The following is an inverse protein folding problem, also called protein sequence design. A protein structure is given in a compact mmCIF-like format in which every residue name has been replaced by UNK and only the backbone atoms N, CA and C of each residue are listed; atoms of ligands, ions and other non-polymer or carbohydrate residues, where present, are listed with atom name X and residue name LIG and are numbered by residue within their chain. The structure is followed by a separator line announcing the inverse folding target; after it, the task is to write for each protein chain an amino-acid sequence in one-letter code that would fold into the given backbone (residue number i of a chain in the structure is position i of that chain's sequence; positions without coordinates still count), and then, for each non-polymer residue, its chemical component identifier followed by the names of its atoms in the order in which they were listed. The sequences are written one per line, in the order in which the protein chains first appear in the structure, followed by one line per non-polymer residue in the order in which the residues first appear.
data_IF_573679327586
#
_entry.id   IF_573679327586
#
_cell.length_a   1.000
_cell.length_b   1.000
_cell.length_c   1.000
_cell.angle_alpha   90.00
_cell.angle_beta   90.00
_cell.angle_gamma   90.00
#
_symmetry.space_group_name_H-M   'P 1'
#
loop_
_entity.id
_entity.type
_entity.pdbx_description
1 polymer ?
#
# COMPACT_ATOMS: atom_id res chain seq x y z
N UNK A 1 16.96 -0.98 13.72
CA UNK A 1 15.70 -1.14 13.52
C UNK A 1 15.75 -0.47 11.68
N UNK A 2 16.03 -1.51 10.82
CA UNK A 2 15.78 -0.95 9.50
C UNK A 2 13.77 -0.68 9.28
N UNK A 3 13.39 0.17 8.64
CA UNK A 3 12.76 1.02 8.05
C UNK A 3 11.63 0.79 6.86
N UNK A 4 10.74 0.15 6.23
CA UNK A 4 10.59 0.30 4.84
C UNK A 4 9.00 0.82 4.69
N UNK A 5 9.03 1.01 3.45
CA UNK A 5 7.92 1.75 3.12
C UNK A 5 6.32 1.33 1.70
N UNK A 6 5.55 0.86 2.85
CA UNK A 6 4.93 0.18 1.84
C UNK A 6 3.88 0.84 0.99
N UNK A 7 3.43 0.54 -0.27
CA UNK A 7 2.82 1.65 -1.76
C UNK A 7 1.73 0.59 -1.81
N UNK A 8 0.50 0.92 -1.67
CA UNK A 8 -0.65 0.19 -2.08
C UNK A 8 -1.66 1.03 -2.32
N UNK A 9 -2.84 0.28 -2.73
CA UNK A 9 -3.76 0.94 -3.45
C UNK A 9 -5.26 0.31 -2.98
N UNK A 10 -6.39 1.51 -2.56
CA UNK A 10 -7.42 0.76 -1.94
C UNK A 10 -8.34 1.09 -2.88
N UNK A 11 -9.28 0.39 -3.68
CA UNK A 11 -10.17 0.82 -4.42
C UNK A 11 -11.87 0.87 -3.28
N UNK A 12 -12.34 1.22 -2.32
CA UNK A 12 -13.80 1.40 -1.89
C UNK A 12 -14.97 1.33 -3.12
N UNK A 13 -15.01 0.37 -3.08
CA UNK A 13 -16.40 -0.23 -4.09
C UNK A 13 -17.75 0.27 -3.40
N UNK A 14 -17.79 0.61 -2.31
CA UNK A 14 -18.79 0.20 -1.38
C UNK A 14 -19.60 -1.40 -0.58
N UNK A 15 -18.54 -2.13 -1.16
CA UNK A 15 -18.86 -3.47 -0.77
C UNK A 15 -17.71 -4.09 0.00
N UNK A 16 -18.01 -4.71 0.66
CA UNK A 16 -17.35 -5.62 1.92
C UNK A 16 -15.81 -6.18 1.69
N UNK A 17 -15.37 -6.25 -0.12
CA UNK A 17 -14.40 -6.92 -0.58
C UNK A 17 -13.43 -5.78 -0.89
N UNK A 18 -12.92 -4.88 -0.09
CA UNK A 18 -12.10 -3.12 -0.11
C UNK A 18 -11.18 -4.61 -0.63
N UNK A 19 -10.81 -3.94 -2.20
CA UNK A 19 -9.95 -4.84 -3.02
C UNK A 19 -8.14 -4.12 -2.86
N UNK A 20 -7.29 -4.30 -2.36
CA UNK A 20 -6.34 -4.23 -1.60
C UNK A 20 -4.97 -4.53 -3.42
N UNK A 21 -4.52 -3.23 -3.75
CA UNK A 21 -3.83 -3.52 -4.64
C UNK A 21 -2.11 -3.30 -3.78
N UNK A 22 -1.42 -4.65 -3.38
CA UNK A 22 0.01 -4.14 -3.68
C UNK A 22 1.02 -3.73 -4.40
N UNK A 23 1.57 -2.63 -4.16
CA UNK A 23 2.55 -2.09 -5.33
C UNK A 23 3.90 -2.21 -5.33
N UNK A 24 4.26 -2.25 -4.16
CA UNK A 24 5.70 -2.26 -3.66
C UNK A 24 6.23 -1.86 -2.30
N UNK A 25 7.12 -2.31 -2.11
CA UNK A 25 7.41 -1.83 -0.74
C UNK A 25 9.39 -1.19 -0.85
N UNK A 26 9.48 -0.44 0.18
CA UNK A 26 10.67 0.51 -0.17
C UNK A 26 10.85 0.56 0.67
N UNK A 27 12.95 1.43 0.40
CA UNK A 27 14.03 2.02 2.03
C UNK A 27 13.51 2.90 2.60
N UNK A 28 12.50 3.67 1.64
CA UNK A 28 12.98 5.38 1.79
C UNK A 28 11.08 6.03 1.28
N UNK A 29 10.53 6.53 1.73
CA UNK A 29 9.05 7.19 1.47
C UNK A 29 9.39 8.15 0.08
N UNK A 30 10.61 8.55 -0.09
CA UNK A 30 10.43 9.28 -1.43
C UNK A 30 10.59 7.92 -2.61
N UNK A 31 11.47 6.64 -2.59
CA UNK A 31 11.01 5.61 -3.46
C UNK A 31 9.88 5.30 -3.77
N UNK A 32 8.94 5.32 -2.49
CA UNK A 32 7.52 4.75 -2.45
C UNK A 32 6.73 6.02 -3.41
N UNK A 33 6.88 7.24 -2.93
CA UNK A 33 6.46 8.56 -3.96
C UNK A 33 6.58 8.54 -5.41
N UNK A 34 7.83 8.63 -5.55
CA UNK A 34 8.65 7.85 -7.50
C UNK A 34 7.95 6.62 -7.73
N UNK A 35 7.56 5.78 -6.95
CA UNK A 35 6.66 4.62 -7.49
C UNK A 35 5.03 5.04 -8.10
N UNK A 36 4.32 5.29 -7.42
CA UNK A 36 3.21 6.20 -7.29
C UNK A 36 3.09 6.96 -8.33
N UNK A 37 4.27 7.95 -8.59
CA UNK A 37 4.25 8.70 -9.99
C UNK A 37 4.57 8.05 -10.90
N UNK A 38 5.03 6.50 -10.91
CA UNK A 38 5.10 5.67 -12.46
C UNK A 38 3.95 5.26 -12.34
N UNK A 39 3.02 4.60 -11.25
CA UNK A 39 1.78 4.05 -11.88
C UNK A 39 0.79 4.72 -11.72
N UNK A 40 0.57 6.01 -10.82
CA UNK A 40 -0.62 6.62 -10.94
C UNK A 40 -1.37 6.61 -12.36
N UNK A 41 -1.06 6.86 -13.25
CA UNK A 41 -1.66 6.92 -14.40
C UNK A 41 -1.99 5.77 -15.09
N UNK A 42 -1.79 4.30 -14.43
CA UNK A 42 -2.13 3.14 -15.26
C UNK A 42 -3.65 3.30 -15.75
N UNK A 43 -4.26 2.23 -16.23
CA UNK A 43 -5.23 1.77 -16.53
C UNK A 43 -5.84 1.23 -15.03
N UNK A 44 -7.07 1.84 -14.32
CA UNK A 44 -7.68 1.47 -12.79
C UNK A 44 -6.92 2.25 -12.07
N UNK A 45 -5.74 2.64 -12.25
CA UNK A 45 -5.84 3.62 -11.17
C UNK A 45 -5.44 5.07 -11.34
N UNK A 46 -5.69 5.65 -12.41
CA UNK A 46 -6.43 6.92 -13.08
C UNK A 46 -6.97 7.32 -12.51
N UNK A 47 -8.51 6.29 -12.69
CA UNK A 47 -9.84 6.13 -11.93
C UNK A 47 -10.25 6.70 -10.71
N UNK A 48 -8.86 6.43 -9.83
CA UNK A 48 -8.93 6.29 -8.42
C UNK A 48 -7.67 7.05 -8.21
N UNK A 49 -7.67 8.26 -8.27
CA UNK A 49 -6.05 9.04 -7.71
C UNK A 49 -6.29 9.19 -6.07
N UNK A 50 -7.12 8.94 -5.70
CA UNK A 50 -6.78 9.14 -3.85
C UNK A 50 -6.79 7.88 -3.24
N UNK A 51 -7.01 7.00 -4.05
CA UNK A 51 -7.05 5.51 -3.48
C UNK A 51 -5.31 4.90 -3.13
N UNK A 52 -4.45 5.57 -2.93
CA UNK A 52 -2.78 5.41 -3.20
C UNK A 52 -2.85 5.90 -1.25
N UNK A 53 -1.62 4.96 -0.82
CA UNK A 53 -1.37 4.55 0.51
C UNK A 53 0.10 4.26 0.86
N UNK A 54 1.06 4.89 1.54
CA UNK A 54 2.05 4.57 1.79
C UNK A 54 2.60 4.47 3.54
N UNK A 55 2.69 3.46 3.61
CA UNK A 55 2.66 2.87 5.03
C UNK A 55 3.88 2.55 5.82
N UNK A 56 4.42 3.05 6.59
CA UNK A 56 5.72 2.47 7.27
C UNK A 56 5.30 1.46 8.34
N UNK A 57 6.57 0.45 7.84
CA UNK A 57 6.69 -1.09 8.30
C UNK A 57 8.09 -0.88 8.99
N UNK A 58 8.45 -1.44 10.11
CA UNK A 58 9.61 -1.70 10.41
C UNK A 58 9.67 -3.53 9.89
N UNK A 59 11.03 -3.91 9.44
CA UNK A 59 11.67 -5.26 9.32
C UNK A 59 11.69 -5.93 10.44
N UNK A 60 11.94 -7.11 10.68
CA UNK A 60 11.57 -8.27 11.48
C UNK A 60 10.36 -8.09 12.97
N UNK A 61 9.66 -7.45 12.19
CA UNK A 61 8.58 -7.11 13.52
C UNK A 61 7.25 -7.64 12.97
N UNK A 62 6.52 -8.33 14.23
CA UNK A 62 5.26 -9.17 13.79
C UNK A 62 4.18 -8.37 14.19
N UNK A 63 3.36 -7.76 12.93
CA UNK A 63 2.23 -7.11 13.17
C UNK A 63 0.57 -7.12 13.76
N UNK A 64 0.69 -8.52 13.09
CA UNK A 64 -0.61 -9.50 13.39
C UNK A 64 0.03 -10.31 13.98
N UNK A 65 0.17 -10.53 15.76
CA UNK A 65 0.92 -11.73 16.06
C UNK A 65 -0.03 -12.36 16.90
N UNK A 66 -1.45 -12.07 16.87
CA UNK A 66 -2.50 -12.34 18.08
C UNK A 66 -3.41 -13.76 17.25
N UNK A 67 -3.02 -13.81 15.85
CA UNK A 67 -4.10 -14.58 15.22
C UNK A 67 -5.47 -14.13 14.91
N UNK A 68 -6.22 -14.68 13.69
CA UNK A 68 -7.45 -14.58 13.24
C UNK A 68 -8.80 -15.19 13.75
N UNK A 69 -9.70 -14.20 14.21
CA UNK A 69 -11.03 -14.94 14.41
C UNK A 69 -11.95 -14.75 13.31
N UNK A 70 -13.12 -15.55 12.97
CA UNK A 70 -13.94 -15.11 11.66
C UNK A 70 -14.96 -14.51 12.96
#
# INVERSE_FOLDING_TARGET
MQKVYHLHHIRDEGNADEDNKHIGTYTSYKLAEEAKNRVKDQPGFIDYPNGFYIDEYVIDKDYWADGFND
#
